data_IF_615288712745
#
_entry.id   IF_615288712745
#
_cell.length_a   1.000
_cell.length_b   1.000
_cell.length_c   1.000
_cell.angle_alpha   90.00
_cell.angle_beta   90.00
_cell.angle_gamma   90.00
#
_symmetry.space_group_name_H-M   'P 1'
#
loop_
_entity.id
_entity.type
_entity.pdbx_description
1 polymer ?
#
# COMPACT_ATOMS: atom_id res chain seq x y z
N UNK A 1 8.35 -42.78 -48.02
CA UNK A 1 9.44 -42.20 -47.60
C UNK A 1 9.63 -41.07 -48.03
N UNK A 2 8.76 -40.19 -47.26
CA UNK A 2 8.52 -38.38 -47.98
C UNK A 2 10.13 -38.07 -48.87
N UNK A 3 9.37 -37.53 -50.16
CA UNK A 3 10.45 -36.72 -50.83
C UNK A 3 11.06 -35.69 -50.10
N UNK A 4 12.13 -35.54 -50.79
CA UNK A 4 13.01 -34.15 -49.77
C UNK A 4 12.30 -33.08 -50.25
N UNK A 5 11.57 -32.51 -50.81
CA UNK A 5 10.74 -31.55 -51.38
C UNK A 5 9.72 -31.20 -50.22
N UNK A 6 8.95 -32.71 -50.17
CA UNK A 6 7.66 -33.19 -49.00
C UNK A 6 8.30 -32.76 -47.82
N UNK A 7 9.56 -33.22 -46.89
CA UNK A 7 10.25 -32.81 -45.84
C UNK A 7 11.34 -31.33 -46.01
N UNK A 8 11.39 -30.82 -47.38
CA UNK A 8 11.49 -29.19 -47.32
C UNK A 8 10.53 -28.11 -46.87
N UNK A 9 9.17 -28.65 -47.53
CA UNK A 9 8.44 -27.88 -47.35
C UNK A 9 7.39 -27.78 -45.89
N UNK A 10 7.26 -28.95 -45.60
CA UNK A 10 7.25 -29.75 -43.58
C UNK A 10 7.85 -28.47 -42.74
N UNK A 11 9.03 -28.53 -43.30
CA UNK A 11 10.40 -27.51 -42.52
C UNK A 11 9.96 -25.84 -42.61
N UNK A 12 9.67 -25.48 -43.89
CA UNK A 12 9.28 -24.26 -43.98
C UNK A 12 7.76 -23.90 -43.07
N UNK A 13 6.84 -24.54 -42.72
CA UNK A 13 5.51 -24.58 -42.62
C UNK A 13 5.90 -24.41 -40.97
N UNK A 14 6.60 -25.17 -40.76
CA UNK A 14 7.25 -25.50 -39.10
C UNK A 14 8.00 -23.91 -38.50
N UNK A 15 8.87 -23.28 -39.68
CA UNK A 15 9.72 -22.40 -39.45
C UNK A 15 8.41 -21.06 -39.04
N UNK A 16 7.49 -20.95 -40.10
CA UNK A 16 6.39 -19.78 -39.95
C UNK A 16 5.80 -20.04 -38.84
N UNK A 17 5.35 -21.30 -38.09
CA UNK A 17 4.83 -21.36 -37.10
C UNK A 17 5.38 -20.94 -35.84
N UNK A 18 6.69 -21.43 -35.97
CA UNK A 18 7.86 -21.18 -34.73
C UNK A 18 8.27 -19.42 -34.86
N UNK A 19 7.72 -18.74 -36.34
CA UNK A 19 8.43 -17.49 -36.33
C UNK A 19 6.87 -17.05 -35.62
N UNK A 20 5.62 -17.10 -35.64
CA UNK A 20 4.64 -17.04 -35.48
C UNK A 20 4.49 -17.19 -34.03
N UNK A 21 5.06 -18.11 -33.04
CA UNK A 21 4.52 -18.08 -31.89
C UNK A 21 5.63 -17.37 -30.88
N UNK A 22 6.73 -17.35 -31.61
CA UNK A 22 8.09 -16.08 -30.93
C UNK A 22 7.55 -14.66 -30.95
N UNK A 23 6.80 -14.08 -32.06
CA UNK A 23 5.84 -12.94 -32.26
C UNK A 23 5.21 -12.84 -30.86
N UNK A 24 4.06 -13.56 -30.54
CA UNK A 24 3.21 -13.74 -29.46
C UNK A 24 3.94 -13.91 -28.48
N UNK A 25 4.74 -14.45 -27.96
CA UNK A 25 5.52 -14.25 -26.94
C UNK A 25 6.23 -13.09 -26.56
N UNK A 26 6.80 -13.02 -27.32
CA UNK A 26 7.44 -11.23 -27.51
C UNK A 26 6.14 -10.32 -27.26
N UNK A 27 5.03 -10.18 -27.60
CA UNK A 27 3.68 -9.00 -27.38
C UNK A 27 3.75 -9.43 -25.48
N UNK A 28 3.78 -11.01 -25.39
CA UNK A 28 3.60 -11.50 -23.90
C UNK A 28 4.17 -10.77 -23.25
N UNK A 29 5.50 -10.94 -23.64
CA UNK A 29 6.51 -10.50 -22.42
C UNK A 29 6.67 -9.00 -22.75
N UNK A 30 6.40 -8.29 -23.64
CA UNK A 30 6.46 -6.92 -23.25
C UNK A 30 4.98 -6.41 -22.04
N UNK A 31 4.04 -7.20 -22.31
CA UNK A 31 2.62 -6.77 -21.67
C UNK A 31 3.09 -6.99 -19.93
N UNK A 32 3.59 -8.29 -19.81
CA UNK A 32 3.87 -8.58 -19.00
C UNK A 32 5.04 -7.79 -17.68
N UNK A 33 6.01 -7.10 -18.68
CA UNK A 33 6.98 -5.93 -18.18
C UNK A 33 5.96 -4.69 -17.76
N UNK A 34 5.28 -4.43 -18.53
CA UNK A 34 4.55 -3.20 -18.34
C UNK A 34 3.64 -3.39 -17.16
N UNK A 35 3.05 -4.51 -16.61
CA UNK A 35 2.22 -5.30 -15.63
C UNK A 35 3.42 -5.09 -14.72
N UNK A 36 4.95 -5.64 -14.60
CA UNK A 36 5.58 -5.38 -13.51
C UNK A 36 6.11 -3.87 -12.83
N UNK A 37 6.01 -3.18 -14.24
CA UNK A 37 6.59 -1.93 -14.05
C UNK A 37 5.09 -0.87 -12.95
N UNK A 38 4.04 -1.24 -13.53
CA UNK A 38 2.89 -0.73 -12.60
C UNK A 38 2.82 -1.15 -11.45
N UNK A 39 3.02 -2.60 -10.72
CA UNK A 39 2.84 -3.33 -9.64
C UNK A 39 3.71 -2.74 -9.05
N UNK A 40 5.08 -2.39 -9.66
CA UNK A 40 6.28 -1.44 -8.50
C UNK A 40 6.27 -0.18 -8.24
N UNK A 41 5.90 0.78 -8.96
CA UNK A 41 5.06 1.29 -8.58
C UNK A 41 3.89 1.99 -7.68
N UNK A 42 3.02 0.89 -7.79
CA UNK A 42 1.86 0.93 -6.58
C UNK A 42 2.36 0.15 -5.45
N UNK A 43 3.47 -0.52 -5.27
CA UNK A 43 4.18 -1.10 -3.68
C UNK A 43 4.99 0.10 -3.60
N UNK A 44 5.88 1.35 -4.14
CA UNK A 44 6.26 2.52 -3.76
C UNK A 44 5.11 3.47 -2.98
N UNK A 45 3.59 3.84 -4.09
CA UNK A 45 2.66 4.25 -3.23
C UNK A 45 2.15 3.52 -1.83
N UNK A 46 2.49 2.61 -1.59
CA UNK A 46 1.43 1.67 -0.37
C UNK A 46 2.74 1.81 0.41
N UNK A 47 4.12 1.79 0.21
CA UNK A 47 4.89 1.99 0.98
C UNK A 47 5.55 3.45 1.80
N UNK A 48 5.15 4.56 1.04
CA UNK A 48 5.01 5.72 1.16
C UNK A 48 3.88 5.98 2.06
N UNK A 49 2.67 5.65 1.66
CA UNK A 49 1.22 5.75 2.99
C UNK A 49 1.53 5.37 3.63
N UNK A 50 2.23 3.77 4.11
CA UNK A 50 2.51 3.34 5.60
C UNK A 50 3.44 3.99 5.68
N UNK A 51 4.68 4.64 5.35
CA UNK A 51 5.43 5.93 6.15
C UNK A 51 5.07 7.11 6.81
N UNK A 52 3.69 7.18 5.98
CA UNK A 52 3.03 8.67 6.35
C UNK A 52 1.79 8.01 7.81
N UNK A 53 1.52 7.03 7.69
CA UNK A 53 0.44 6.41 8.93
C UNK A 53 1.31 5.94 9.80
N UNK A 54 2.62 5.56 9.77
CA UNK A 54 3.63 5.35 10.64
C UNK A 54 4.32 6.51 11.12
N UNK A 55 4.33 7.49 10.82
CA UNK A 55 4.94 9.11 11.44
C UNK A 55 3.28 9.62 11.74
N UNK A 56 2.29 9.66 11.55
CA UNK A 56 1.41 9.75 12.44
C UNK A 56 1.04 9.01 13.63
N UNK A 57 0.54 7.69 13.82
CA UNK A 57 1.44 6.87 15.09
C UNK A 57 2.12 7.46 15.34
N UNK A 58 3.13 7.76 15.65
CA UNK A 58 4.33 8.26 16.54
C UNK A 58 3.93 9.65 16.86
N UNK A 59 3.58 10.36 15.96
CA UNK A 59 3.00 11.83 16.55
C UNK A 59 2.02 11.55 17.42
N UNK A 60 1.05 10.66 17.14
CA UNK A 60 -0.36 10.76 18.29
C UNK A 60 0.25 10.14 19.28
N UNK A 61 1.70 9.11 19.38
CA UNK A 61 1.83 8.87 20.69
C UNK A 61 2.46 9.29 21.35
N UNK A 62 3.63 11.03 21.02
CA UNK A 62 4.15 11.58 21.40
C UNK A 62 3.53 12.45 21.75
N UNK A 63 2.13 13.40 20.98
CA UNK A 63 1.21 14.15 21.61
C UNK A 63 0.86 14.04 23.18
N UNK A 64 1.53 15.32 23.86
CA UNK A 64 1.57 15.71 25.15
C UNK A 64 0.32 15.78 25.53
N UNK A 65 -0.49 15.16 27.03
CA UNK A 65 -1.65 15.26 27.29
C UNK A 65 -1.20 16.37 28.43
N UNK A 66 -0.47 17.01 28.48
CA UNK A 66 -0.19 17.80 29.74
C UNK A 66 -0.93 19.41 30.00
N UNK A 67 -1.73 19.39 28.71
CA UNK A 67 -1.96 21.04 29.05
C UNK A 67 -3.81 20.35 28.92
N UNK A 68 -4.15 19.41 28.59
CA UNK A 68 -5.46 18.96 28.52
C UNK A 68 -6.01 18.49 30.11
N UNK A 69 -7.88 19.15 29.82
CA UNK A 69 -8.02 18.72 31.05
C UNK A 69 -9.47 18.25 30.59
N UNK A 70 -10.04 17.47 31.52
CA UNK A 70 -11.55 16.79 31.34
C UNK A 70 -12.42 17.62 31.35
N UNK A 71 -13.24 17.82 30.15
CA UNK A 71 -14.08 19.02 29.58
C UNK A 71 -15.52 18.31 30.90
N UNK A 72 -15.64 17.54 31.71
CA UNK A 72 -16.47 17.34 32.41
C UNK A 72 -16.14 17.50 33.79
N UNK A 73 -15.00 17.67 34.22
CA UNK A 73 -14.69 17.25 35.61
C UNK A 73 -13.78 18.34 35.85
N UNK A 74 -13.05 19.03 35.27
CA UNK A 74 -11.16 19.75 34.97
C UNK A 74 -9.87 18.85 35.33
N UNK A 75 -10.46 17.92 35.54
CA UNK A 75 -9.22 16.95 36.07
C UNK A 75 -8.25 16.90 35.07
N UNK A 76 -6.69 16.91 35.55
CA UNK A 76 -5.79 16.65 34.79
C UNK A 76 -5.44 15.25 34.40
N UNK A 77 -5.85 14.66 34.85
CA UNK A 77 -5.17 12.74 35.12
C UNK A 77 -6.01 12.46 34.08
N UNK A 78 -5.56 12.45 32.74
CA UNK A 78 -6.09 11.96 31.79
C UNK A 78 -5.58 10.42 31.20
N UNK A 79 -6.04 9.30 31.23
CA UNK A 79 -5.33 8.54 30.25
C UNK A 79 -5.52 7.85 28.85
N UNK A 80 -4.02 8.14 28.27
CA UNK A 80 -4.53 8.01 26.46
C UNK A 80 -5.17 6.55 26.32
N UNK A 81 -5.95 7.00 25.00
CA UNK A 81 -6.90 5.70 24.25
C UNK A 81 -6.16 5.96 22.97
N UNK A 82 -5.24 5.11 22.54
CA UNK A 82 -4.77 5.35 21.08
C UNK A 82 -5.38 4.47 20.59
N UNK A 83 -6.34 5.75 19.39
CA UNK A 83 -7.19 4.66 18.33
C UNK A 83 -6.50 5.53 16.65
N UNK A 84 -6.44 4.33 15.68
CA UNK A 84 -5.68 4.81 14.75
C UNK A 84 -6.34 6.18 13.58
N UNK A 85 -7.45 6.53 14.13
CA UNK A 85 -8.03 8.17 13.57
C UNK A 85 -7.43 9.26 14.35
N UNK A 86 -8.41 8.83 15.62
CA UNK A 86 -8.34 10.16 16.85
C UNK A 86 -7.79 9.42 18.11
N UNK A 87 -6.91 10.83 18.92
CA UNK A 87 -6.60 10.72 19.97
C UNK A 87 -8.01 10.79 21.14
N UNK A 88 -8.37 9.79 22.02
CA UNK A 88 -8.76 9.72 22.57
C UNK A 88 -8.57 10.18 24.05
N UNK A 89 -9.15 10.18 25.34
CA UNK A 89 -8.48 9.94 26.32
C UNK A 89 -9.79 9.46 27.27
N UNK A 90 -9.54 9.04 28.30
CA UNK A 90 -10.36 8.42 29.78
C UNK A 90 -9.87 9.42 30.76
N UNK A 91 -10.89 10.12 31.04
CA UNK A 91 -10.64 10.82 32.63
C UNK A 91 -10.42 9.55 33.61
N UNK A 92 -9.75 10.11 34.75
CA UNK A 92 -9.40 8.59 35.52
C UNK A 92 -9.96 8.67 36.89
N UNK A 93 -10.70 10.05 37.26
CA UNK A 93 -11.43 10.85 38.13
C UNK A 93 -13.30 10.47 37.95
N UNK A 94 -13.30 11.00 36.93
CA UNK A 94 -14.54 10.91 35.95
C UNK A 94 -15.19 9.48 35.48
N UNK A 95 -14.31 8.95 34.92
CA UNK A 95 -14.19 7.83 33.84
C UNK A 95 -14.95 7.91 32.86
N UNK A 96 -15.35 9.62 32.45
CA UNK A 96 -15.89 9.78 30.84
C UNK A 96 -14.90 10.06 29.99
N UNK A 97 -14.92 9.86 28.66
CA UNK A 97 -14.09 9.71 27.71
C UNK A 97 -14.10 11.08 26.91
N UNK A 98 -13.81 11.44 26.49
CA UNK A 98 -13.53 12.50 25.47
C UNK A 98 -12.44 12.83 24.39
N UNK A 99 -12.36 13.19 23.36
CA UNK A 99 -11.77 13.37 22.02
C UNK A 99 -11.28 14.94 22.05
N UNK A 100 -9.57 14.91 22.37
CA UNK A 100 -8.75 16.04 22.15
C UNK A 100 -8.78 15.75 20.55
N UNK A 101 -9.58 16.42 19.69
CA UNK A 101 -9.18 16.81 18.34
C UNK A 101 -7.38 17.91 18.61
N UNK A 102 -6.22 17.05 17.92
CA UNK A 102 -4.74 17.49 18.42
C UNK A 102 -5.16 18.51 16.92
N UNK A 103 -5.13 19.69 17.11
CA UNK A 103 -4.91 20.53 15.68
C UNK A 103 -3.29 20.61 15.79
N UNK A 104 -3.34 19.59 14.94
CA UNK A 104 -2.22 19.59 13.79
C UNK A 104 -1.73 20.31 13.26
N UNK A 105 -1.52 21.92 13.59
CA UNK A 105 -0.76 23.05 13.31
C UNK A 105 0.51 22.16 12.44
N UNK A 106 0.33 22.13 11.33
CA UNK A 106 1.15 22.12 10.14
C UNK A 106 2.01 23.41 10.50
#
# INVERSE_FOLDING_TARGET
METLEEQLLLLKDRLIAYKSELSICRINASALVYMISNLESENQNLKHENLVLKEKIESFYHANLYNHQCRHCGSVKLKKIICIADTFFTCLDCKKESIITIDTVL
#
